data_IF_638176842658
#
_entry.id   IF_638176842658
#
_cell.length_a   1.000
_cell.length_b   1.000
_cell.length_c   1.000
_cell.angle_alpha   90.00
_cell.angle_beta   90.00
_cell.angle_gamma   90.00
#
_symmetry.space_group_name_H-M   'P 1'
#
loop_
_entity.id
_entity.type
_entity.pdbx_description
1 polymer ?
#
# COMPACT_ATOMS: atom_id res chain seq x y z
N UNK A 1 10.90 13.30 20.86
CA UNK A 1 11.97 12.21 20.51
C UNK A 1 11.13 11.24 20.99
N UNK A 2 10.44 10.76 21.74
CA UNK A 2 10.48 9.43 22.78
C UNK A 2 8.75 8.77 21.86
N UNK A 3 8.28 9.32 20.98
CA UNK A 3 6.70 9.41 20.69
C UNK A 3 6.78 8.29 19.81
N UNK A 4 8.04 8.39 18.72
CA UNK A 4 7.57 7.86 17.46
C UNK A 4 8.64 7.19 17.01
N UNK A 5 8.61 5.96 16.42
CA UNK A 5 10.00 5.31 15.38
C UNK A 5 9.21 5.07 13.91
N UNK A 6 10.51 5.58 13.22
CA UNK A 6 10.65 5.15 11.69
C UNK A 6 11.40 4.39 11.26
N UNK A 7 11.11 3.30 10.69
CA UNK A 7 11.68 2.22 9.93
C UNK A 7 11.47 1.93 8.56
N UNK A 8 12.47 2.45 7.56
CA UNK A 8 12.71 2.61 6.33
C UNK A 8 13.25 1.18 5.57
N UNK A 9 12.58 0.59 4.96
CA UNK A 9 13.20 -0.32 3.85
C UNK A 9 13.23 -0.33 2.44
N UNK A 10 14.33 -0.04 1.56
CA UNK A 10 14.37 0.10 0.27
C UNK A 10 14.17 -1.50 -0.31
N UNK A 11 13.63 -1.62 -1.85
CA UNK A 11 13.08 -2.20 -2.65
C UNK A 11 14.43 -2.53 -3.06
N UNK A 12 14.89 -4.11 -3.13
CA UNK A 12 15.87 -4.44 -3.89
C UNK A 12 17.48 -4.44 -2.81
N UNK A 13 17.38 -3.89 -1.49
CA UNK A 13 18.12 -3.94 -0.54
C UNK A 13 17.88 -4.60 0.66
N UNK A 14 17.12 -3.83 1.58
CA UNK A 14 15.77 -4.60 2.53
C UNK A 14 15.20 -5.30 2.23
N UNK A 15 14.57 -5.72 1.32
CA UNK A 15 13.59 -6.69 0.89
C UNK A 15 13.72 -6.80 -0.62
N UNK A 16 13.06 -7.63 -1.04
CA UNK A 16 13.06 -8.50 -2.82
C UNK A 16 11.96 -7.69 -3.89
N UNK A 17 10.50 -7.15 -2.51
CA UNK A 17 9.90 -6.63 -3.33
C UNK A 17 8.51 -6.31 -2.59
N UNK A 18 7.82 -5.16 -2.64
CA UNK A 18 6.37 -4.90 -2.39
C UNK A 18 5.75 -5.79 -1.31
N UNK A 19 5.50 -6.69 -2.03
CA UNK A 19 4.80 -7.86 -1.37
C UNK A 19 5.03 -8.80 0.18
N UNK A 20 6.47 -8.88 -0.38
CA UNK A 20 7.43 -9.22 1.27
C UNK A 20 7.40 -8.33 1.84
N UNK A 21 7.47 -6.94 1.56
CA UNK A 21 8.10 -5.86 2.84
C UNK A 21 6.62 -5.60 3.39
N UNK A 22 5.25 -5.44 2.59
CA UNK A 22 4.10 -5.31 3.37
C UNK A 22 3.57 -6.78 4.65
N UNK A 23 3.78 -7.47 3.92
CA UNK A 23 3.75 -8.89 4.64
C UNK A 23 3.96 -8.70 6.44
N UNK A 24 5.62 -8.22 6.23
CA UNK A 24 6.12 -8.48 6.96
C UNK A 24 5.84 -6.61 8.05
N UNK A 25 6.17 -5.81 7.51
CA UNK A 25 5.28 -4.64 8.21
C UNK A 25 4.16 -4.63 9.08
N UNK A 26 3.13 -5.61 8.41
CA UNK A 26 1.94 -5.72 8.90
C UNK A 26 1.60 -6.19 10.37
N UNK A 27 2.73 -7.36 10.03
CA UNK A 27 3.56 -7.94 11.44
C UNK A 27 4.50 -7.30 12.94
N UNK A 28 4.60 -6.16 12.16
CA UNK A 28 5.35 -5.35 13.36
C UNK A 28 4.69 -4.03 14.06
N UNK A 29 3.18 -4.59 14.13
CA UNK A 29 1.99 -3.77 14.52
C UNK A 29 2.78 -2.26 14.35
N UNK A 30 2.42 -1.27 13.25
CA UNK A 30 2.71 -0.36 12.77
C UNK A 30 1.60 0.33 13.48
N UNK A 31 2.02 2.31 13.41
CA UNK A 31 0.64 2.83 13.64
C UNK A 31 0.39 3.20 12.08
N UNK A 32 1.45 3.87 10.91
CA UNK A 32 0.99 4.26 9.83
C UNK A 32 2.58 3.25 8.97
N UNK A 33 1.75 3.08 7.49
CA UNK A 33 2.31 2.32 6.68
C UNK A 33 2.70 4.04 5.29
N UNK A 34 4.04 3.75 4.80
CA UNK A 34 3.85 4.68 3.30
C UNK A 34 4.54 3.30 2.46
N UNK A 35 3.54 3.57 1.37
CA UNK A 35 4.23 2.81 0.63
C UNK A 35 4.47 3.70 -0.81
N UNK A 36 5.71 3.48 -0.99
CA UNK A 36 6.68 4.46 -2.21
C UNK A 36 5.56 4.71 -3.57
N UNK A 37 5.06 3.49 -3.87
CA UNK A 37 4.08 3.95 -5.47
C UNK A 37 3.28 2.67 -5.24
N UNK A 38 1.90 2.63 -6.15
CA UNK A 38 1.36 1.64 -6.26
C UNK A 38 1.27 1.17 -7.68
N UNK A 39 1.98 0.23 -8.14
CA UNK A 39 1.98 -0.45 -9.33
C UNK A 39 1.52 -1.14 -10.23
N UNK A 40 1.39 -2.67 -8.84
CA UNK A 40 0.48 -3.47 -9.42
C UNK A 40 -0.70 -3.73 -8.34
N UNK A 41 -1.51 -4.85 -8.77
CA UNK A 41 -3.06 -5.73 -8.18
C UNK A 41 -2.24 -5.91 -6.55
N UNK A 42 -0.93 -6.64 -6.49
CA UNK A 42 -0.45 -6.93 -4.98
C UNK A 42 -0.21 -5.68 -4.13
N UNK A 43 0.64 -4.85 -4.51
CA UNK A 43 0.87 -3.24 -3.23
C UNK A 43 -0.63 -3.09 -3.41
N UNK A 44 -1.29 -2.67 -4.45
CA UNK A 44 -2.99 -2.22 -4.07
C UNK A 44 -3.58 -2.83 -3.01
N UNK A 45 -3.53 -4.09 -3.27
CA UNK A 45 -4.30 -5.30 -2.32
C UNK A 45 -3.79 -5.07 -1.07
N UNK A 46 -2.96 -5.00 -1.00
CA UNK A 46 -2.36 -5.04 0.56
C UNK A 46 -1.98 -4.06 0.98
N UNK A 47 -2.01 -2.74 0.41
CA UNK A 47 -2.49 -1.09 1.23
C UNK A 47 -3.60 -0.92 1.16
N UNK A 48 -5.17 -1.29 0.73
CA UNK A 48 -6.20 -1.80 0.97
C UNK A 48 -6.20 -2.73 2.22
N UNK A 49 -5.94 -3.52 2.27
CA UNK A 49 -6.35 -4.65 3.52
C UNK A 49 -5.44 -3.93 4.86
N UNK A 50 -3.99 -3.38 5.02
CA UNK A 50 -3.64 -2.49 5.67
C UNK A 50 -4.96 -1.09 6.16
N UNK A 51 -5.30 -0.55 5.42
CA UNK A 51 -6.45 0.00 5.35
C UNK A 51 -7.87 -0.10 6.24
N UNK A 52 -8.14 -1.51 5.38
CA UNK A 52 -9.58 -2.08 5.90
C UNK A 52 -9.15 -2.75 7.94
N UNK A 53 -7.57 -3.05 8.38
CA UNK A 53 -7.55 -3.52 9.26
C UNK A 53 -7.03 -2.07 10.60
N UNK A 54 -7.25 -1.10 10.14
CA UNK A 54 -7.18 0.07 10.78
C UNK A 54 -6.08 0.93 10.85
N UNK A 55 -4.61 0.58 9.92
CA UNK A 55 -3.65 1.30 10.06
C UNK A 55 -3.72 2.85 8.79
N UNK A 56 -3.00 4.04 9.14
CA UNK A 56 -3.17 4.55 8.28
C UNK A 56 -2.22 4.28 6.88
N UNK A 57 -2.51 4.72 6.19
CA UNK A 57 -1.80 4.04 4.65
C UNK A 57 -1.65 5.08 3.83
N UNK A 58 -0.63 5.52 3.60
CA UNK A 58 0.06 6.66 2.59
C UNK A 58 0.54 5.97 1.37
N UNK A 59 0.53 6.38 -0.09
CA UNK A 59 0.79 5.95 -0.99
C UNK A 59 1.22 7.32 -2.01
N UNK A 60 1.86 6.66 -2.94
CA UNK A 60 1.74 7.66 -4.30
C UNK A 60 1.11 6.78 -5.47
N UNK A 61 0.34 7.40 -6.73
CA UNK A 61 0.19 6.77 -7.91
C UNK A 61 0.19 8.21 -9.05
N UNK A 62 0.96 7.64 -10.20
CA UNK A 62 0.69 8.04 -11.28
C UNK A 62 -0.16 8.61 -12.07
N UNK A 63 -1.24 9.44 -12.00
CA UNK A 63 -2.70 10.21 -12.35
C UNK A 63 -2.73 11.69 -12.22
N UNK A 64 -3.48 12.07 -13.02
CA UNK A 64 -3.30 13.53 -13.54
C UNK A 64 -4.27 14.55 -12.51
N UNK A 65 -5.36 13.85 -11.57
CA UNK A 65 -6.24 14.12 -10.91
C UNK A 65 -6.84 13.25 -9.93
N UNK A 66 -7.43 13.51 -9.37
CA UNK A 66 -8.72 12.80 -7.99
C UNK A 66 -9.28 11.48 -8.39
N UNK A 67 -10.15 11.95 -10.24
CA UNK A 67 -11.05 11.30 -10.22
C UNK A 67 -10.48 9.64 -10.97
N UNK A 68 -9.37 10.68 -11.62
CA UNK A 68 -8.34 9.43 -12.05
C UNK A 68 -7.56 8.29 -11.34
N UNK A 69 -7.05 9.07 -10.30
CA UNK A 69 -6.67 8.40 -8.94
C UNK A 69 -8.02 6.87 -8.46
N UNK A 70 -9.30 7.10 -8.65
CA UNK A 70 -9.61 6.65 -7.99
C UNK A 70 -10.20 5.41 -9.24
N UNK A 71 -10.37 6.03 -10.29
CA UNK A 71 -10.39 4.70 -11.61
C UNK A 71 -9.17 3.77 -11.41
N UNK A 72 -8.05 4.25 -11.22
CA UNK A 72 -6.78 3.68 -11.25
C UNK A 72 -6.71 2.44 -10.54
N UNK A 73 -6.71 3.07 -9.02
CA UNK A 73 -7.22 1.73 -8.05
C UNK A 73 -7.94 0.87 -8.52
N UNK A 74 -9.01 1.06 -8.94
CA UNK A 74 -10.77 -0.16 -9.67
C UNK A 74 -9.88 -0.66 -9.96
N UNK A 75 -9.48 -0.49 -11.59
CA UNK A 75 -8.63 -0.56 -12.74
C UNK A 75 -6.98 -2.31 -12.43
N UNK A 76 -6.73 -1.82 -11.31
CA UNK A 76 -5.68 -3.03 -10.79
C UNK A 76 -6.72 -3.89 -10.78
N UNK A 77 -7.56 -4.56 -10.19
CA UNK A 77 -8.38 -5.46 -10.18
C UNK A 77 -9.30 -6.05 -11.52
N UNK A 78 -9.44 -7.02 -11.91
CA UNK A 78 -10.35 -7.58 -12.81
C UNK A 78 -11.50 -7.35 -12.31
N UNK A 79 -12.55 -7.40 -13.83
CA UNK A 79 -14.21 -7.15 -13.58
C UNK A 79 -14.98 -7.54 -12.36
N UNK A 80 -14.61 -8.88 -12.19
CA UNK A 80 -15.22 -9.85 -11.65
C UNK A 80 -15.18 -9.48 -9.63
N UNK A 81 -13.98 -8.54 -9.43
CA UNK A 81 -13.41 -8.33 -7.91
C UNK A 81 -13.87 -6.73 -7.88
N UNK A 82 -13.84 -5.88 -9.21
CA UNK A 82 -14.52 -4.48 -9.22
C UNK A 82 -15.69 -4.23 -8.19
N UNK A 83 -16.27 -5.24 -8.07
CA UNK A 83 -18.43 -4.91 -7.65
C UNK A 83 -17.75 -4.82 -5.63
N UNK A 84 -16.78 -5.41 -5.55
CA UNK A 84 -16.48 -6.16 -3.99
C UNK A 84 -16.13 -4.93 -2.98
N UNK A 85 -15.75 -3.67 -3.30
CA UNK A 85 -15.39 -2.86 -3.00
C UNK A 85 -16.54 -2.08 -2.25
#
# INVERSE_FOLDING_TARGET
DLLSIIDQREIGIDTSDFHTALKYVSRQDPDVIFIGEMRDQETVSAALHAAETGHLVISTLHTIDATETVNRIIDFFPPYQQMQA
#
